data_IF_158014138421
#
_entry.id   IF_158014138421
#
_cell.length_a   1.000
_cell.length_b   1.000
_cell.length_c   1.000
_cell.angle_alpha   90.00
_cell.angle_beta   90.00
_cell.angle_gamma   90.00
#
_symmetry.space_group_name_H-M   'P 1'
#
loop_
_entity.id
_entity.type
_entity.pdbx_description
1 polymer ?
#
# COMPACT_ATOMS: atom_id res chain seq x y z
N UNK A 1 4.54 15.82 -11.14
CA UNK A 1 4.52 14.68 -10.10
C UNK A 1 4.02 13.52 -11.02
N UNK A 2 3.85 12.36 -10.73
CA UNK A 2 3.38 11.30 -11.43
C UNK A 2 2.20 10.68 -9.97
N UNK A 3 0.96 10.65 -10.28
CA UNK A 3 0.21 10.46 -9.36
C UNK A 3 -0.71 8.94 -9.68
N UNK A 4 -0.60 7.82 -8.90
CA UNK A 4 -0.92 6.68 -8.83
C UNK A 4 -1.36 6.03 -7.52
N UNK A 5 -2.35 4.76 -8.07
CA UNK A 5 -3.16 4.57 -6.45
C UNK A 5 -3.31 2.74 -7.00
N UNK A 6 -3.85 1.88 -6.28
CA UNK A 6 -4.59 0.84 -6.36
C UNK A 6 -3.83 -0.08 -7.01
N UNK A 7 -2.48 -0.71 -6.72
CA UNK A 7 -1.63 -1.87 -7.08
C UNK A 7 -1.98 -3.43 -7.22
N UNK A 8 -2.86 -3.75 -7.79
CA UNK A 8 -3.47 -5.10 -6.86
C UNK A 8 -2.51 -5.55 -8.38
N UNK A 9 -1.73 -6.45 -7.95
CA UNK A 9 -0.48 -7.58 -8.31
C UNK A 9 -1.34 -8.44 -9.20
N UNK A 10 -2.11 -9.16 -8.59
CA UNK A 10 -2.88 -10.58 -9.20
C UNK A 10 -3.67 -10.12 -10.72
N UNK A 11 -3.91 -8.73 -10.70
CA UNK A 11 -4.90 -8.51 -12.07
C UNK A 11 -4.50 -7.69 -13.18
N UNK A 12 -3.45 -7.90 -12.89
CA UNK A 12 -2.14 -7.29 -14.16
C UNK A 12 -1.07 -7.14 -13.93
N UNK A 13 -0.19 -6.49 -15.05
CA UNK A 13 1.04 -6.35 -15.27
C UNK A 13 1.10 -4.43 -14.37
N UNK A 14 2.57 -4.40 -14.44
CA UNK A 14 2.75 -2.82 -13.22
C UNK A 14 2.82 -1.83 -14.50
N UNK A 15 2.74 -1.94 -15.70
CA UNK A 15 3.11 -1.31 -16.82
C UNK A 15 3.47 -0.07 -16.73
N UNK A 16 2.62 0.70 -16.08
CA UNK A 16 2.50 2.47 -15.84
C UNK A 16 3.66 2.34 -14.98
N UNK A 17 4.39 1.25 -14.21
CA UNK A 17 5.39 2.08 -13.24
C UNK A 17 6.77 2.12 -14.33
N UNK A 18 6.83 1.37 -15.40
CA UNK A 18 7.85 1.20 -16.16
C UNK A 18 7.67 2.28 -17.17
N UNK A 19 6.60 3.03 -17.54
CA UNK A 19 6.64 4.72 -18.03
C UNK A 19 7.07 5.40 -17.57
N UNK A 20 6.45 5.28 -15.70
CA UNK A 20 6.75 6.36 -15.06
C UNK A 20 8.45 6.62 -14.84
N UNK A 21 9.29 5.45 -15.08
CA UNK A 21 10.56 5.35 -14.78
C UNK A 21 11.87 5.87 -15.47
N UNK A 22 10.88 6.12 -17.03
CA UNK A 22 11.28 6.88 -18.38
C UNK A 22 11.46 8.42 -18.22
N UNK A 23 10.43 8.51 -17.29
CA UNK A 23 10.20 9.96 -17.71
C UNK A 23 11.48 11.02 -16.30
N UNK A 24 12.23 11.71 -17.32
CA UNK A 24 12.83 12.93 -16.68
C UNK A 24 12.77 14.41 -16.15
N UNK A 25 11.01 14.39 -16.57
CA UNK A 25 10.50 15.70 -15.96
C UNK A 25 10.00 15.72 -14.67
N UNK A 26 10.09 14.38 -13.95
CA UNK A 26 9.16 14.05 -12.60
C UNK A 26 9.73 14.24 -11.46
N UNK A 27 9.90 15.12 -10.30
CA UNK A 27 10.07 15.33 -9.09
C UNK A 27 9.91 14.33 -8.39
N UNK A 28 8.32 13.81 -8.02
CA UNK A 28 8.38 13.21 -7.70
C UNK A 28 6.77 12.07 -7.76
N UNK A 29 7.27 10.13 -7.18
CA UNK A 29 5.71 9.66 -7.97
C UNK A 29 5.01 9.85 -6.28
N UNK A 30 3.54 10.12 -6.25
CA UNK A 30 2.06 10.05 -5.43
C UNK A 30 1.74 8.66 -5.53
N UNK A 31 1.77 8.67 -4.38
CA UNK A 31 0.93 6.96 -4.45
C UNK A 31 0.18 6.95 -3.24
N UNK A 32 -1.66 7.12 -3.73
CA UNK A 32 -3.03 7.20 -2.83
C UNK A 32 -3.13 6.07 -1.90
N UNK A 33 -2.23 4.91 -2.13
CA UNK A 33 -3.27 3.81 -1.10
C UNK A 33 -3.06 2.64 -1.97
N UNK A 34 -3.79 1.97 -1.50
CA UNK A 34 -3.69 0.49 -1.66
C UNK A 34 -2.33 -0.28 -2.74
N UNK A 35 -1.17 0.16 -2.26
CA UNK A 35 -0.06 -0.30 -2.77
C UNK A 35 0.54 -1.60 -2.44
N UNK A 36 -0.44 -2.37 -1.47
CA UNK A 36 -1.00 -3.72 -1.69
C UNK A 36 -2.42 -4.38 -1.55
N UNK A 37 -2.56 -5.40 -1.85
CA UNK A 37 -4.35 -5.84 -1.47
C UNK A 37 -4.08 -7.22 -0.46
N UNK A 38 -4.71 -7.25 0.64
CA UNK A 38 -4.79 -8.45 1.58
C UNK A 38 -5.48 -9.58 0.52
N UNK A 39 -5.89 -9.42 0.32
CA UNK A 39 -7.13 -10.65 -0.76
C UNK A 39 -6.51 -12.04 -0.26
N UNK A 40 -7.02 -13.49 -0.60
CA UNK A 40 -5.99 -14.39 -0.92
C UNK A 40 -5.90 -14.97 -2.27
N UNK A 41 -5.08 -15.65 -2.69
CA UNK A 41 -4.99 -16.46 -4.18
C UNK A 41 -6.29 -15.71 -4.89
N UNK A 42 -7.28 -16.43 -4.39
CA UNK A 42 -8.87 -16.52 -5.24
C UNK A 42 -9.62 -15.51 -4.85
N UNK A 43 -9.07 -14.24 -4.13
CA UNK A 43 -9.79 -13.07 -3.90
C UNK A 43 -10.38 -12.25 -5.05
N UNK A 44 -10.72 -11.04 -4.63
CA UNK A 44 -10.76 -9.87 -5.67
C UNK A 44 -9.90 -10.24 -6.83
N UNK A 45 -10.40 -9.80 -7.96
CA UNK A 45 -9.67 -9.61 -9.40
C UNK A 45 -8.32 -10.99 -9.80
N UNK A 46 -8.75 -11.82 -9.36
CA UNK A 46 -7.14 -12.90 -9.01
C UNK A 46 -7.65 -13.98 -10.88
N UNK A 47 -8.78 -13.55 -11.51
CA UNK A 47 -9.15 -14.40 -11.94
C UNK A 47 -7.76 -15.07 -13.44
N UNK A 48 -6.90 -14.07 -13.54
CA UNK A 48 -5.99 -14.42 -14.19
C UNK A 48 -4.58 -14.90 -13.87
N UNK A 49 -4.35 -14.56 -12.67
CA UNK A 49 -3.57 -14.62 -11.80
C UNK A 49 -2.50 -15.68 -11.96
N UNK A 50 -2.95 -17.01 -12.48
CA UNK A 50 -1.92 -17.72 -12.66
C UNK A 50 -1.64 -17.80 -14.33
N UNK A 51 -2.55 -17.58 -15.36
CA UNK A 51 -1.70 -16.65 -16.81
C UNK A 51 -0.90 -16.53 -16.83
N UNK A 52 -1.12 -15.31 -16.15
CA UNK A 52 -0.13 -14.04 -15.79
C UNK A 52 1.23 -14.23 -15.01
N UNK A 53 0.81 -15.72 -14.17
CA UNK A 53 2.53 -15.87 -13.42
C UNK A 53 2.46 -15.04 -12.20
N UNK A 54 1.34 -14.14 -11.72
CA UNK A 54 0.51 -13.21 -10.63
C UNK A 54 0.36 -13.92 -9.19
N UNK A 55 0.24 -14.79 -8.92
CA UNK A 55 -0.09 -15.29 -7.72
C UNK A 55 0.53 -14.51 -6.66
N UNK A 56 0.14 -14.34 -5.85
CA UNK A 56 0.14 -13.49 -4.53
C UNK A 56 0.62 -14.72 -2.86
N UNK A 57 1.33 -14.16 -2.50
CA UNK A 57 1.91 -14.65 -1.34
C UNK A 57 1.28 -13.96 0.12
N UNK A 58 0.86 -14.27 1.02
CA UNK A 58 0.47 -15.39 1.12
C UNK A 58 -0.29 -16.18 0.13
N UNK A 59 -0.61 -17.81 0.51
CA UNK A 59 -2.44 -17.98 -0.39
C UNK A 59 -3.21 -17.51 -0.02
N UNK A 60 -3.54 -17.41 1.18
CA UNK A 60 -4.38 -16.96 2.55
C UNK A 60 -4.67 -15.40 2.52
N UNK A 61 -5.47 -14.95 3.18
CA UNK A 61 -5.66 -13.44 3.40
C UNK A 61 -4.78 -12.94 4.21
N UNK A 62 -3.68 -11.99 4.28
CA UNK A 62 -3.21 -11.26 5.38
C UNK A 62 -3.90 -10.52 6.54
N UNK A 63 -3.75 -11.54 7.90
CA UNK A 63 -3.83 -11.33 9.28
C UNK A 63 -2.16 -11.16 10.22
N UNK A 64 -1.74 -11.59 9.90
CA UNK A 64 -0.38 -11.70 10.62
C UNK A 64 0.39 -10.98 9.99
N UNK A 65 1.75 -10.90 10.73
CA UNK A 65 3.00 -9.51 10.44
C UNK A 65 3.46 -10.50 9.12
N UNK A 66 3.84 -11.57 9.46
CA UNK A 66 4.27 -12.54 8.13
C UNK A 66 3.72 -12.54 7.49
N UNK A 67 2.29 -12.56 7.22
CA UNK A 67 1.63 -12.43 5.90
C UNK A 67 1.91 -11.20 5.21
N UNK A 68 1.52 -9.97 6.17
CA UNK A 68 1.81 -8.61 5.08
C UNK A 68 3.51 -8.44 5.04
N UNK A 69 4.63 -9.17 5.12
CA UNK A 69 5.49 -9.11 5.04
C UNK A 69 6.12 -9.47 3.63
N UNK A 70 5.09 -10.75 3.99
CA UNK A 70 4.76 -11.80 2.52
C UNK A 70 4.39 -11.21 1.27
N UNK A 71 3.38 -10.47 1.57
CA UNK A 71 2.56 -9.98 0.47
C UNK A 71 3.32 -8.43 0.00
N UNK A 72 3.83 -7.82 0.81
CA UNK A 72 5.12 -6.82 0.24
C UNK A 72 5.87 -7.21 0.02
N UNK A 73 6.80 -8.34 -0.16
CA UNK A 73 8.00 -9.18 -0.33
C UNK A 73 7.33 -9.73 -2.08
N UNK A 74 6.49 -10.02 -2.05
CA UNK A 74 5.79 -10.66 -3.73
C UNK A 74 5.72 -9.18 -4.85
N UNK A 75 5.00 -8.02 -3.84
CA UNK A 75 4.81 -6.83 -5.28
C UNK A 75 5.85 -6.25 -5.21
N UNK A 76 7.20 -6.56 -4.55
CA UNK A 76 8.40 -5.50 -4.51
C UNK A 76 9.75 -6.66 -5.10
N UNK A 77 9.03 -7.77 -5.83
CA UNK A 77 9.30 -8.26 -6.10
C UNK A 77 9.47 -7.90 -8.18
N UNK A 78 8.10 -7.14 -8.46
CA UNK A 78 7.90 -6.70 -9.90
C UNK A 78 9.01 -5.82 -10.20
N UNK A 79 9.61 -6.20 -11.36
CA UNK A 79 10.48 -5.50 -11.75
C UNK A 79 10.43 -4.03 -12.45
N UNK A 80 8.73 -3.66 -12.90
CA UNK A 80 8.46 -2.57 -13.47
C UNK A 80 8.40 -1.36 -12.11
N UNK A 81 7.77 -1.86 -10.97
CA UNK A 81 7.63 -1.33 -9.82
C UNK A 81 9.06 -1.11 -9.22
N UNK A 82 9.88 -1.93 -8.93
CA UNK A 82 11.23 -1.36 -9.03
C UNK A 82 11.92 -0.70 -9.50
N UNK A 83 11.91 -0.42 -10.75
CA UNK A 83 12.74 0.32 -11.58
C UNK A 83 11.93 1.82 -11.47
N UNK A 84 10.52 2.23 -11.03
CA UNK A 84 9.97 3.85 -10.87
C UNK A 84 11.18 3.73 -9.27
N UNK A 85 10.61 2.67 -8.24
CA UNK A 85 10.98 3.14 -7.31
C UNK A 85 12.42 3.52 -7.28
N UNK A 86 13.69 3.39 -8.15
CA UNK A 86 14.65 3.73 -8.42
C UNK A 86 15.00 4.72 -8.86
N UNK A 87 13.93 5.28 -9.51
CA UNK A 87 14.35 6.51 -10.55
C UNK A 87 13.55 7.83 -10.06
N UNK A 88 12.24 7.73 -9.38
CA UNK A 88 11.51 9.02 -8.78
C UNK A 88 11.55 8.58 -7.61
N UNK A 89 11.40 9.97 -6.43
CA UNK A 89 11.07 9.30 -5.47
C UNK A 89 9.73 9.27 -4.84
N UNK A 90 9.28 8.38 -4.05
CA UNK A 90 8.25 8.17 -3.74
C UNK A 90 7.45 8.41 -2.27
N UNK A 91 6.19 9.58 -2.68
CA UNK A 91 5.64 10.01 -1.31
C UNK A 91 3.99 9.43 -1.18
N UNK A 92 3.84 8.52 -0.22
CA UNK A 92 2.86 7.20 -0.26
C UNK A 92 2.05 7.60 1.28
N UNK A 93 1.03 7.30 1.25
CA UNK A 93 -0.27 7.02 2.09
C UNK A 93 -0.51 6.35 1.97
N UNK A 94 -1.45 5.33 2.80
CA UNK A 94 -2.03 3.95 2.68
C UNK A 94 -3.61 4.47 2.25
N UNK A 95 -4.43 3.82 1.82
CA UNK A 95 -6.06 3.70 2.16
C UNK A 95 -6.10 2.54 2.61
N UNK A 96 -7.64 1.42 2.33
CA UNK A 96 -7.91 0.10 3.27
C UNK A 96 -7.39 -0.57 3.34
N UNK A 97 -6.91 -1.36 2.29
CA UNK A 97 -6.09 -2.31 1.28
C UNK A 97 -4.95 -2.46 2.13
N UNK A 98 -3.87 -1.81 2.60
CA UNK A 98 -2.98 -1.66 3.28
C UNK A 98 -3.11 -2.64 4.82
N UNK A 99 -4.36 -2.86 5.12
CA UNK A 99 -4.63 -3.30 5.92
C UNK A 99 -5.95 -4.48 5.98
N UNK A 100 -7.19 -3.92 5.79
CA UNK A 100 -8.25 -5.14 5.22
C UNK A 100 -9.08 -4.15 4.27
N UNK A 101 -9.93 -4.40 3.36
CA UNK A 101 -11.37 -3.76 2.41
C UNK A 101 -11.77 -3.32 3.43
N UNK A 102 -12.57 -1.87 3.20
CA UNK A 102 -12.61 -0.80 3.94
C UNK A 102 -12.70 -0.59 5.30
N UNK A 103 -11.28 -0.63 5.39
CA UNK A 103 -10.98 -0.27 6.98
C UNK A 103 -11.10 0.94 7.08
N UNK A 104 -11.58 1.35 8.81
CA UNK A 104 -11.54 2.30 9.35
C UNK A 104 -10.91 1.83 10.95
N UNK A 105 -10.57 2.94 11.76
CA UNK A 105 -9.70 2.80 12.98
C UNK A 105 -10.06 1.76 13.70
N UNK A 106 -11.61 1.55 14.18
CA UNK A 106 -12.29 0.43 14.53
C UNK A 106 -12.23 -1.35 13.84
N UNK A 107 -11.94 -1.04 12.75
CA UNK A 107 -12.20 -2.76 12.06
C UNK A 107 -12.24 -2.28 10.75
N UNK A 108 -12.46 -3.35 9.73
CA UNK A 108 -12.65 -3.23 8.30
C UNK A 108 -14.05 -4.47 7.90
N UNK A 109 -14.62 -4.03 6.52
CA UNK A 109 -15.53 -4.89 6.25
C UNK A 109 -15.22 -6.50 6.00
N UNK A 110 -14.23 -6.98 5.34
CA UNK A 110 -13.76 -8.11 5.30
C UNK A 110 -13.11 -8.75 7.11
N UNK A 111 -12.71 -8.10 7.76
CA UNK A 111 -12.51 -8.13 9.63
C UNK A 111 -13.13 -9.31 10.03
N UNK A 112 -12.51 -10.09 10.27
CA UNK A 112 -13.54 -11.19 11.60
C UNK A 112 -13.39 -11.39 12.84
N UNK A 113 -13.60 -10.78 13.87
CA UNK A 113 -12.85 -10.59 14.87
C UNK A 113 -13.22 -12.28 16.00
N UNK A 114 -14.12 -13.00 16.10
CA UNK A 114 -13.85 -14.05 16.64
C UNK A 114 -13.14 -14.99 15.47
N UNK A 115 -12.48 -15.05 14.42
CA UNK A 115 -11.48 -16.12 14.21
C UNK A 115 -10.04 -15.77 13.17
N UNK A 116 -10.23 -14.13 13.87
CA UNK A 116 -8.85 -13.11 13.39
C UNK A 116 -8.15 -12.35 14.49
N UNK A 117 -9.20 -12.44 15.11
CA UNK A 117 -8.92 -11.76 16.41
C UNK A 117 -9.46 -10.18 16.65
N UNK A 118 -8.64 -9.44 17.62
CA UNK A 118 -9.23 -7.79 17.15
C UNK A 118 -8.50 -6.89 16.62
N UNK A 119 -9.20 -6.23 15.48
CA UNK A 119 -8.51 -5.49 14.60
C UNK A 119 -7.49 -4.58 15.04
N UNK A 120 -7.26 -4.07 16.19
CA UNK A 120 -6.14 -3.47 16.56
C UNK A 120 -5.35 -4.41 16.87
N UNK A 121 -5.30 -5.50 16.86
CA UNK A 121 -4.08 -6.42 16.71
C UNK A 121 -3.59 -6.48 15.12
N UNK A 122 -4.55 -6.88 14.30
CA UNK A 122 -4.08 -6.95 12.95
C UNK A 122 -3.39 -5.56 12.25
N UNK A 123 -4.33 -4.12 12.81
CA UNK A 123 -3.99 -2.78 12.18
C UNK A 123 -2.97 -2.31 12.89
N UNK A 124 -2.08 -3.20 13.90
CA UNK A 124 -0.69 -2.69 14.46
C UNK A 124 -0.03 -4.03 14.00
N UNK A 125 0.31 -4.81 13.69
CA UNK A 125 1.15 -5.70 12.64
C UNK A 125 0.76 -5.04 10.92
N UNK A 126 -0.37 -4.95 10.60
CA UNK A 126 -0.09 -4.14 8.79
C UNK A 126 0.36 -2.99 8.97
N UNK A 127 0.50 -1.74 10.39
CA UNK A 127 1.16 -0.43 10.19
C UNK A 127 2.56 -0.86 10.50
N UNK A 128 3.07 -2.01 11.11
CA UNK A 128 4.56 -2.15 11.26
C UNK A 128 4.96 -2.47 9.90
N UNK A 129 4.57 -3.38 8.89
CA UNK A 129 4.54 -3.98 7.91
C UNK A 129 4.93 -2.87 7.02
N UNK A 130 3.65 -2.16 7.05
CA UNK A 130 3.84 -0.67 6.16
C UNK A 130 5.11 -0.21 6.18
N UNK A 131 5.62 0.41 7.50
CA UNK A 131 7.05 0.99 7.96
C UNK A 131 8.10 0.43 7.50
N UNK A 132 8.04 -0.61 7.54
CA UNK A 132 9.10 -1.65 6.96
C UNK A 132 9.28 -1.61 5.53
N UNK A 133 8.20 -1.71 5.08
CA UNK A 133 8.27 -1.82 3.56
C UNK A 133 8.21 -0.90 2.71
N UNK A 134 7.59 0.29 3.07
CA UNK A 134 7.36 2.00 2.25
C UNK A 134 8.01 2.67 2.71
N UNK A 135 8.82 3.36 2.00
CA UNK A 135 9.89 4.65 2.26
C UNK A 135 9.32 6.09 2.60
N UNK A 136 8.40 5.54 3.80
CA UNK A 136 7.85 6.81 4.83
C UNK A 136 8.34 7.24 5.47
N UNK A 137 8.72 8.43 5.81
CA UNK A 137 9.72 9.75 6.71
C UNK A 137 8.41 9.94 7.24
N UNK A 138 8.18 9.37 8.95
CA UNK A 138 7.02 10.04 9.71
C UNK A 138 7.44 11.74 10.34
N UNK A 139 6.45 12.65 10.24
CA UNK A 139 6.70 13.66 11.25
C UNK A 139 7.49 13.59 12.80
N UNK A 140 6.59 12.36 13.40
CA UNK A 140 6.83 11.66 14.61
C UNK A 140 6.74 10.40 15.00
N UNK A 141 8.29 9.66 15.05
CA UNK A 141 8.35 8.55 14.91
C UNK A 141 7.43 7.39 15.59
N UNK A 142 7.05 8.49 16.98
CA UNK A 142 6.25 7.57 18.18
C UNK A 142 5.10 7.65 17.90
N UNK A 143 4.24 8.03 16.53
CA UNK A 143 2.81 7.84 16.10
C UNK A 143 3.03 7.43 14.76
N UNK A 144 2.74 6.06 14.67
CA UNK A 144 3.36 5.31 13.54
C UNK A 144 1.73 4.97 12.60
N UNK A 145 0.73 5.65 13.14
CA UNK A 145 -0.69 5.67 13.10
C UNK A 145 -1.28 7.28 12.35
N UNK A 146 -0.47 8.09 12.06
CA UNK A 146 -0.27 9.49 11.74
C UNK A 146 0.23 9.70 10.58
N UNK A 147 0.18 9.28 9.45
CA UNK A 147 0.53 9.36 8.06
C UNK A 147 0.65 10.63 7.19
N UNK A 148 -0.66 11.20 7.68
CA UNK A 148 -1.10 12.68 7.30
C UNK A 148 0.23 13.64 7.56
N UNK A 149 0.88 14.55 6.31
CA UNK A 149 1.69 14.90 5.95
C UNK A 149 1.61 15.92 4.61
N UNK A 150 2.98 17.33 4.72
CA UNK A 150 2.70 18.21 3.91
C UNK A 150 4.24 18.34 3.32
N UNK A 151 3.83 18.10 2.09
CA UNK A 151 5.25 18.91 1.43
C UNK A 151 5.42 20.10 0.64
N UNK A 152 6.08 21.23 1.00
CA UNK A 152 6.39 21.68 -0.50
C UNK A 152 7.48 22.00 -1.14
N UNK A 153 6.77 22.66 -2.60
CA UNK A 153 7.88 22.76 -3.79
C UNK A 153 7.82 23.54 -3.74
N UNK A 154 8.95 24.54 -3.46
CA UNK A 154 9.19 25.87 -3.60
C UNK A 154 8.17 26.63 -3.10
N UNK A 155 7.88 27.78 -3.96
CA UNK A 155 6.60 28.75 -3.42
C UNK A 155 5.51 27.92 -4.69
N UNK A 156 5.46 27.47 -5.39
CA UNK A 156 4.48 27.41 -6.45
C UNK A 156 3.17 26.10 -5.86
N UNK A 157 4.08 24.63 -5.41
CA UNK A 157 2.93 23.58 -4.69
C UNK A 157 3.39 23.45 -3.15
N UNK A 158 1.92 23.47 -2.43
CA UNK A 158 1.74 22.86 -1.22
C UNK A 158 0.95 21.74 -1.79
N UNK A 159 1.66 20.27 -1.22
CA UNK A 159 0.96 19.49 -1.13
C UNK A 159 0.71 18.50 0.03
N UNK A 160 -0.55 18.09 0.24
CA UNK A 160 -0.99 18.14 1.70
C UNK A 160 -1.62 16.51 1.27
N UNK A 161 -0.61 15.00 1.98
CA UNK A 161 -1.35 13.95 1.93
C UNK A 161 -1.97 13.96 2.91
N UNK A 162 -3.51 13.33 2.84
CA UNK A 162 -4.61 13.14 3.86
C UNK A 162 -4.23 11.37 4.78
N UNK A 163 -4.65 11.30 5.64
CA UNK A 163 -5.11 10.31 5.86
C UNK A 163 -6.89 9.90 6.14
N UNK A 164 -6.99 9.00 5.22
CA UNK A 164 -8.57 9.14 5.00
C UNK A 164 -9.23 7.70 5.63
N UNK A 165 -8.80 6.89 6.29
CA UNK A 165 -9.23 5.75 6.77
C UNK A 165 -8.65 6.09 8.64
N UNK A 166 -7.94 5.78 8.74
CA UNK A 166 -7.69 6.00 10.37
C UNK A 166 -8.36 6.86 11.20
N UNK A 167 -7.97 8.06 10.19
CA UNK A 167 -8.18 9.58 11.30
C UNK A 167 -9.57 9.74 11.06
N UNK A 168 -10.95 10.35 11.95
CA UNK A 168 -11.97 10.48 11.53
C UNK A 168 -13.16 9.61 10.60
N UNK A 169 -12.31 8.63 10.82
CA UNK A 169 -13.81 7.34 10.11
C UNK A 169 -14.27 6.57 10.85
N UNK A 170 -15.30 6.71 11.11
CA UNK A 170 -16.03 5.74 11.70
C UNK A 170 -17.04 4.79 11.12
#
# INVERSE_FOLDING_TARGET
LAVMTCSNYPAGYFNVYAEIAKLNDIDAALHLGDYIYEYPRDGYASQDAVALNRLVEPKTETVTLTDYRSRYAIYRRDADLQAMHAAVPLIAVWDDHEFANDAWIGGAENHDPATEGPFSARRAVALQAYHEWMPVRLNDPTKNDRIYRSFDFGDLVSLHMLDTRLIGRE
#
